data_IF_857281775215
#
_entry.id   IF_857281775215
#
_cell.length_a   1.000
_cell.length_b   1.000
_cell.length_c   1.000
_cell.angle_alpha   90.00
_cell.angle_beta   90.00
_cell.angle_gamma   90.00
#
_symmetry.space_group_name_H-M   'P 1'
#
loop_
_entity.id
_entity.type
_entity.pdbx_description
1 polymer ?
#
# COMPACT_ATOMS: atom_id res chain seq x y z
N UNK A 1 -2.09 21.93 5.98
CA UNK A 1 -3.15 20.83 6.58
C UNK A 1 -4.41 20.34 5.79
N UNK A 2 -4.95 21.27 5.04
CA UNK A 2 -6.59 20.58 4.18
C UNK A 2 -5.90 19.28 3.38
N UNK A 3 -4.69 19.28 2.94
CA UNK A 3 -4.22 17.69 2.25
C UNK A 3 -3.82 16.78 2.88
N UNK A 4 -3.06 17.07 4.04
CA UNK A 4 -3.01 16.21 5.10
C UNK A 4 -4.23 15.37 5.52
N UNK A 5 -5.40 16.00 5.74
CA UNK A 5 -6.81 15.66 6.70
C UNK A 5 -7.20 15.05 5.51
N UNK A 6 -7.75 15.12 4.61
CA UNK A 6 -8.28 14.71 3.34
C UNK A 6 -7.48 13.62 2.44
N UNK A 7 -6.06 13.29 2.81
CA UNK A 7 -5.57 12.38 2.91
C UNK A 7 -5.39 11.07 3.91
N UNK A 8 -5.34 11.41 5.03
CA UNK A 8 -5.42 10.82 6.32
C UNK A 8 -6.60 9.70 5.82
N UNK A 9 -8.03 10.66 5.83
CA UNK A 9 -9.31 10.09 5.93
C UNK A 9 -10.00 9.32 5.19
N UNK A 10 -9.01 9.38 3.67
CA UNK A 10 -9.77 8.51 2.75
C UNK A 10 -8.69 7.29 2.76
N UNK A 11 -7.72 7.36 2.36
CA UNK A 11 -6.70 6.62 2.40
C UNK A 11 -6.13 6.10 3.10
N UNK A 12 -5.31 4.42 3.12
CA UNK A 12 -4.80 4.52 4.11
C UNK A 12 -3.50 5.00 4.08
N UNK A 13 -2.76 5.75 5.30
CA UNK A 13 -1.42 6.44 4.81
C UNK A 13 -0.32 5.96 6.08
N UNK A 14 1.18 5.65 5.78
CA UNK A 14 1.66 5.87 6.74
C UNK A 14 2.64 6.78 6.38
N UNK A 15 2.94 7.83 7.64
CA UNK A 15 3.97 9.21 7.66
C UNK A 15 4.66 8.73 8.36
N UNK A 16 6.01 9.85 7.96
CA UNK A 16 7.01 10.09 8.50
C UNK A 16 7.40 11.04 9.15
N UNK A 17 7.09 11.65 10.07
CA UNK A 17 7.34 12.82 10.68
C UNK A 17 8.85 12.96 10.92
N UNK A 18 9.33 14.13 10.30
CA UNK A 18 11.65 14.28 10.08
C UNK A 18 11.17 15.44 10.52
N UNK A 19 13.14 15.95 10.70
CA UNK A 19 13.46 17.10 10.57
C UNK A 19 14.84 16.78 9.86
N UNK A 20 15.28 17.94 9.33
CA UNK A 20 16.35 17.59 8.65
C UNK A 20 17.93 17.68 9.20
N UNK A 21 18.21 17.95 10.30
CA UNK A 21 19.09 17.85 10.77
C UNK A 21 19.11 16.39 12.11
N UNK A 22 18.08 15.74 11.23
CA UNK A 22 17.99 14.53 12.70
C UNK A 22 18.52 13.36 12.26
N UNK A 23 19.69 12.88 12.70
CA UNK A 23 20.75 11.52 12.22
C UNK A 23 19.76 10.77 12.04
N UNK A 24 18.93 9.99 12.76
CA UNK A 24 17.94 9.34 12.62
C UNK A 24 16.90 8.88 11.48
N UNK A 25 16.31 10.27 11.09
CA UNK A 25 15.87 10.51 10.00
C UNK A 25 16.64 10.51 9.02
N UNK A 26 18.16 10.91 8.69
CA UNK A 26 18.69 10.47 7.69
C UNK A 26 19.27 8.65 7.21
N UNK A 27 19.39 8.55 8.27
CA UNK A 27 19.67 6.70 8.63
C UNK A 27 18.55 6.03 7.60
N UNK A 28 17.17 6.24 8.25
CA UNK A 28 15.67 5.59 7.74
C UNK A 28 15.72 6.20 6.80
N UNK A 29 16.20 7.22 5.67
CA UNK A 29 15.35 8.11 4.38
C UNK A 29 15.80 6.96 3.39
N UNK A 30 16.99 6.10 3.13
CA UNK A 30 16.69 5.25 2.16
C UNK A 30 15.66 4.49 1.96
N UNK A 31 15.31 3.61 3.31
CA UNK A 31 14.33 2.78 3.01
C UNK A 31 13.06 3.36 2.97
N UNK A 32 13.09 4.66 3.47
CA UNK A 32 11.35 5.04 3.59
C UNK A 32 11.42 5.98 2.12
N UNK A 33 12.29 6.22 1.24
CA UNK A 33 12.25 6.67 -0.18
C UNK A 33 12.22 5.56 -0.88
N UNK A 34 12.86 4.21 -0.43
CA UNK A 34 12.39 3.08 -1.32
C UNK A 34 11.00 2.60 -1.31
N UNK A 35 10.66 2.68 -0.21
CA UNK A 35 8.95 2.43 0.12
C UNK A 35 8.21 3.15 -0.38
N UNK A 36 8.39 4.25 -0.75
CA UNK A 36 7.41 5.59 -0.91
C UNK A 36 7.52 5.42 -2.72
N UNK A 37 9.25 5.07 -3.36
CA UNK A 37 8.77 4.65 -4.89
C UNK A 37 8.07 3.50 -5.05
N UNK A 38 8.01 2.20 -4.48
CA UNK A 38 7.60 1.13 -4.78
C UNK A 38 5.65 1.58 -4.55
N UNK A 39 5.34 2.30 -3.71
CA UNK A 39 3.87 2.53 -3.28
C UNK A 39 3.12 3.57 -4.16
N UNK A 40 3.91 4.59 -5.25
CA UNK A 40 3.53 5.97 -5.64
C UNK A 40 2.51 6.09 -6.15
N UNK A 41 1.92 4.95 -7.49
CA UNK A 41 1.27 4.79 -7.55
C UNK A 41 -0.11 3.82 -7.04
N UNK A 42 0.10 3.63 -5.66
CA UNK A 42 -1.36 2.49 -5.33
C UNK A 42 -2.46 3.55 -5.30
N UNK A 43 -3.49 3.29 -5.58
CA UNK A 43 -4.85 3.98 -5.23
C UNK A 43 -5.47 3.57 -3.72
N UNK A 44 -4.85 2.94 -3.40
CA UNK A 44 -5.03 2.89 -1.64
C UNK A 44 -4.49 2.98 -0.21
N UNK A 45 -3.38 2.87 -0.45
CA UNK A 45 -1.98 3.24 -0.05
C UNK A 45 -1.28 4.45 -0.43
N UNK A 46 -0.41 5.21 0.47
CA UNK A 46 0.34 6.14 0.43
C UNK A 46 1.45 6.36 1.42
N UNK A 47 2.42 6.57 0.75
CA UNK A 47 3.47 6.63 2.16
C UNK A 47 4.10 7.82 2.29
N UNK A 48 3.81 9.22 2.86
CA UNK A 48 4.03 10.25 3.16
C UNK A 48 5.03 10.31 3.99
N UNK A 49 5.72 11.72 4.13
CA UNK A 49 6.54 12.43 5.27
C UNK A 49 6.15 13.77 5.43
N UNK A 50 6.48 14.33 6.77
CA UNK A 50 5.92 15.95 7.11
C UNK A 50 7.16 16.18 7.12
N UNK A 51 7.88 17.85 7.08
CA UNK A 51 9.19 18.00 7.64
C UNK A 51 8.46 19.13 8.89
N UNK A 52 8.71 18.76 10.12
CA UNK A 52 8.39 19.34 11.21
C UNK A 52 9.27 20.45 11.16
N UNK A 53 10.11 20.85 10.69
CA UNK A 53 10.98 22.24 10.46
C UNK A 53 9.67 23.20 9.54
N UNK A 54 9.38 22.71 8.68
CA UNK A 54 8.01 23.78 7.74
C UNK A 54 7.14 23.67 8.41
N UNK A 55 6.66 22.43 8.55
CA UNK A 55 4.91 22.31 9.20
C UNK A 55 4.59 21.90 10.71
N UNK A 56 5.33 23.01 11.55
CA UNK A 56 5.75 22.42 12.94
C UNK A 56 4.16 22.35 13.83
N UNK A 57 3.12 23.13 13.18
CA UNK A 57 1.76 23.01 13.85
C UNK A 57 1.51 21.65 13.49
N UNK A 58 1.33 20.85 12.33
CA UNK A 58 1.02 19.88 11.82
C UNK A 58 1.84 18.81 12.78
N UNK A 59 2.77 19.07 12.91
CA UNK A 59 3.48 17.68 13.75
C UNK A 59 3.19 18.11 15.59
N UNK A 60 2.63 19.46 16.16
CA UNK A 60 1.94 19.10 17.31
C UNK A 60 1.21 18.67 17.91
N UNK A 61 -0.02 18.86 16.49
CA UNK A 61 -1.08 18.59 15.99
C UNK A 61 -1.50 16.72 15.81
N UNK A 62 0.08 16.15 15.84
CA UNK A 62 -0.05 14.82 15.55
C UNK A 62 0.83 14.58 16.89
N UNK A 63 1.22 15.34 17.79
CA UNK A 63 1.77 14.80 19.70
C UNK A 63 3.28 14.24 18.77
N UNK A 64 3.68 14.86 17.88
CA UNK A 64 5.00 14.15 17.46
C UNK A 64 6.23 15.05 18.58
N UNK A 65 6.68 14.09 19.49
CA UNK A 65 7.36 14.34 20.92
C UNK A 65 9.01 14.36 20.64
N UNK A 66 9.21 13.72 19.31
CA UNK A 66 10.16 13.22 19.05
C UNK A 66 10.64 12.62 17.26
N UNK A 67 11.67 12.58 16.96
CA UNK A 67 12.20 12.36 15.28
C UNK A 67 13.16 11.19 15.04
N UNK A 68 13.37 10.23 13.95
CA UNK A 68 11.72 9.97 13.78
C UNK A 68 10.67 9.35 14.27
N UNK A 69 9.43 10.07 13.76
CA UNK A 69 8.48 9.38 14.62
C UNK A 69 7.26 8.78 13.26
N UNK A 70 6.44 7.34 13.52
CA UNK A 70 5.96 6.64 12.40
C UNK A 70 4.74 6.90 12.95
N UNK A 71 3.47 7.32 12.09
CA UNK A 71 2.28 6.86 12.28
C UNK A 71 1.89 6.24 11.12
N UNK A 72 0.44 6.02 11.35
CA UNK A 72 -0.25 5.57 10.21
C UNK A 72 -1.61 5.98 10.14
N UNK A 73 -2.30 5.44 9.32
CA UNK A 73 -4.54 5.53 9.10
C UNK A 73 -4.66 4.98 8.24
N UNK A 74 -6.10 3.88 8.87
CA UNK A 74 -6.67 3.15 8.42
C UNK A 74 -7.94 3.41 8.47
N UNK A 75 -8.67 4.50 7.66
CA UNK A 75 -9.79 4.76 7.20
C UNK A 75 -10.02 5.60 7.92
N UNK A 76 -9.12 7.20 8.21
CA UNK A 76 -9.16 8.00 8.93
C UNK A 76 -8.48 7.49 10.43
N UNK A 77 -9.06 6.64 10.91
CA UNK A 77 -8.47 6.26 12.36
C UNK A 77 -6.52 6.14 12.46
N UNK A 78 -6.33 7.12 13.10
CA UNK A 78 -4.59 7.27 13.44
C UNK A 78 -4.53 5.98 14.17
N UNK A 79 -2.92 5.90 14.14
CA UNK A 79 -2.56 4.59 15.12
C UNK A 79 -0.57 5.02 14.95
N UNK A 80 -0.20 4.18 15.69
CA UNK A 80 1.72 4.48 15.69
C UNK A 80 2.01 3.75 15.42
N UNK A 81 3.21 3.31 14.86
CA UNK A 81 4.17 2.82 14.09
C UNK A 81 5.49 2.17 14.79
N UNK A 82 5.59 1.15 15.46
CA UNK A 82 6.58 0.48 16.47
C UNK A 82 7.28 -0.38 16.03
N UNK A 83 7.50 -0.49 14.87
CA UNK A 83 8.29 -1.83 14.44
C UNK A 83 9.40 -1.57 13.89
N UNK A 84 10.47 -2.09 13.14
CA UNK A 84 11.45 -2.23 12.71
C UNK A 84 11.52 -1.07 11.20
N UNK A 85 12.16 -0.08 11.24
CA UNK A 85 12.71 1.15 10.20
C UNK A 85 13.10 0.87 9.03
N UNK A 86 13.69 -0.47 9.05
CA UNK A 86 14.51 -1.12 7.31
C UNK A 86 13.11 -1.42 7.00
N UNK A 87 13.69 -1.11 5.42
CA UNK A 87 12.77 -1.45 4.52
C UNK A 87 12.00 -3.06 3.96
N UNK A 88 12.54 -4.24 5.10
CA UNK A 88 11.70 -5.02 4.81
C UNK A 88 11.00 -5.09 5.67
N UNK A 89 10.67 -4.58 7.29
CA UNK A 89 10.10 -4.12 8.08
C UNK A 89 8.85 -3.51 7.90
N UNK A 90 8.82 -1.69 7.27
CA UNK A 90 7.93 -1.35 6.51
C UNK A 90 7.69 -1.87 5.53
N UNK A 91 8.04 -2.29 4.56
CA UNK A 91 7.45 -3.30 3.31
C UNK A 91 5.93 -4.36 3.90
N UNK A 92 7.01 -5.08 4.80
CA UNK A 92 5.75 -6.41 5.16
C UNK A 92 4.50 -5.61 6.12
N UNK A 93 5.06 -4.44 6.64
CA UNK A 93 3.65 -3.82 7.39
C UNK A 93 2.96 -3.16 6.71
N UNK A 94 3.51 -2.26 5.40
CA UNK A 94 2.50 -1.63 4.24
C UNK A 94 1.37 -2.76 4.12
N UNK A 95 2.12 -4.00 3.29
CA UNK A 95 1.55 -5.13 2.69
C UNK A 95 0.51 -5.91 3.29
N UNK A 96 0.60 -6.31 5.17
CA UNK A 96 -0.05 -6.81 5.79
C UNK A 96 -1.48 -6.03 5.93
N UNK A 97 -1.09 -4.78 6.50
CA UNK A 97 -1.83 -4.13 7.46
C UNK A 97 -2.02 -2.91 6.70
N UNK A 98 -1.88 -2.13 5.59
CA UNK A 98 -2.32 -0.94 4.82
C UNK A 98 -2.87 -1.60 3.24
N UNK A 99 -2.35 -2.17 2.73
CA UNK A 99 -3.01 -2.41 1.70
C UNK A 99 -4.11 -3.30 2.14
N UNK A 100 -5.13 -2.57 1.26
CA UNK A 100 -6.76 -3.36 1.52
C UNK A 100 -6.68 -4.85 -0.04
N UNK A 101 -6.66 -6.09 0.47
CA UNK A 101 -6.13 -7.11 -0.12
C UNK A 101 -8.23 -6.91 -0.92
N UNK A 102 -7.85 -6.84 -2.19
CA UNK A 102 -9.17 -6.89 -3.24
C UNK A 102 -9.84 -8.45 -3.03
N UNK A 103 -10.87 -8.67 -2.52
CA UNK A 103 -12.13 -9.05 -2.16
C UNK A 103 -12.92 -9.12 -2.77
N UNK A 104 -12.95 -10.38 -3.83
CA UNK A 104 -13.96 -10.26 -4.82
C UNK A 104 -15.84 -10.95 -4.15
N UNK A 105 -15.52 -11.10 -2.83
CA UNK A 105 -17.08 -10.95 -2.22
C UNK A 105 -17.80 -9.74 -1.57
N UNK A 106 -16.78 -9.00 -1.18
CA UNK A 106 -16.66 -7.72 -0.88
C UNK A 106 -16.05 -6.61 -1.94
N UNK A 107 -15.99 -7.16 -3.26
CA UNK A 107 -15.42 -6.35 -3.69
C UNK A 107 -15.43 -4.43 -4.25
N UNK A 108 -17.14 -4.26 -4.00
CA UNK A 108 -17.55 -2.95 -4.50
C UNK A 108 -16.47 -1.98 -3.41
N UNK A 109 -15.90 -2.55 -2.11
CA UNK A 109 -15.28 -1.77 -1.14
C UNK A 109 -13.78 -2.29 -1.22
N UNK A 110 -13.29 -3.47 -1.48
CA UNK A 110 -11.76 -3.17 -1.49
C UNK A 110 -11.50 -3.87 -3.03
N UNK A 111 -12.00 -3.56 -3.85
CA UNK A 111 -11.87 -3.72 -5.09
C UNK A 111 -10.95 -2.20 -5.78
N UNK A 112 -10.56 -1.85 -6.69
CA UNK A 112 -10.47 -0.71 -7.37
C UNK A 112 -11.34 -1.31 -8.79
N UNK A 113 -11.66 0.14 -9.47
CA UNK A 113 -12.67 0.08 -10.57
C UNK A 113 -12.04 -0.49 -11.87
N UNK A 114 -10.33 -0.72 -11.82
CA UNK A 114 -9.77 -1.55 -12.72
C UNK A 114 -9.96 -3.42 -12.24
N UNK A 115 -9.55 -3.27 -10.91
CA UNK A 115 -10.12 -4.70 -10.45
C UNK A 115 -11.35 -5.17 -10.93
N UNK A 116 -13.08 -4.13 -10.24
CA UNK A 116 -14.12 -4.21 -10.76
C UNK A 116 -14.18 -4.92 -12.10
N UNK A 117 -13.59 -4.42 -13.25
CA UNK A 117 -13.90 -4.59 -14.86
C UNK A 117 -13.22 -5.58 -14.52
N UNK A 118 -12.20 -6.03 -14.39
CA UNK A 118 -11.76 -7.57 -14.44
C UNK A 118 -11.97 -8.66 -13.89
N UNK A 119 -12.81 -8.51 -12.64
CA UNK A 119 -13.58 -9.07 -11.67
C UNK A 119 -14.61 -9.58 -12.70
N UNK A 120 -15.15 -9.11 -13.28
CA UNK A 120 -16.34 -8.73 -13.96
C UNK A 120 -16.23 -9.74 -15.64
N UNK A 121 -15.43 -9.30 -16.14
CA UNK A 121 -14.60 -10.24 -17.35
C UNK A 121 -14.50 -11.89 -17.25
N UNK A 122 -13.93 -11.62 -15.96
CA UNK A 122 -12.91 -13.32 -15.97
C UNK A 122 -14.42 -14.16 -15.04
N UNK A 123 -15.54 -13.40 -14.23
CA UNK A 123 -16.58 -14.27 -13.25
C UNK A 123 -17.45 -15.01 -14.94
N UNK A 124 -17.57 -14.09 -15.88
CA UNK A 124 -17.86 -14.72 -17.21
C UNK A 124 -17.27 -16.14 -18.01
N UNK A 125 -15.90 -16.04 -17.21
CA UNK A 125 -15.18 -17.48 -17.92
C UNK A 125 -15.31 -18.92 -17.92
N UNK A 126 -15.38 -19.36 -18.39
CA UNK A 126 -15.15 -20.86 -18.23
C UNK A 126 -13.71 -20.64 -17.41
N UNK A 127 -14.07 -22.32 -16.01
CA UNK A 127 -13.06 -22.36 -15.36
C UNK A 127 -11.81 -22.90 -15.92
N UNK A 128 -11.62 -23.43 -17.10
CA UNK A 128 -10.09 -23.62 -18.04
C UNK A 128 -10.08 -22.07 -18.57
N UNK A 129 -10.67 -21.20 -18.96
CA UNK A 129 -10.19 -20.05 -19.01
C UNK A 129 -9.77 -18.87 -18.29
N UNK A 130 -9.72 -19.44 -17.30
CA UNK A 130 -9.44 -18.67 -15.80
C UNK A 130 -7.79 -19.45 -15.73
N UNK A 131 -8.03 -20.94 -15.66
CA UNK A 131 -6.53 -21.72 -15.43
C UNK A 131 -5.99 -20.86 -16.41
N UNK A 132 -6.32 -21.12 -17.45
CA UNK A 132 -5.37 -20.33 -18.46
C UNK A 132 -4.41 -19.55 -18.57
N UNK A 133 -5.54 -17.78 -18.49
CA UNK A 133 -5.10 -16.87 -17.52
C UNK A 133 -4.08 -16.67 -16.52
N UNK A 134 -4.59 -17.97 -15.43
CA UNK A 134 -3.51 -18.27 -14.12
C UNK A 134 -2.20 -18.23 -15.05
N UNK A 135 -1.89 -19.31 -15.49
CA UNK A 135 -0.62 -19.74 -16.02
C UNK A 135 -0.07 -18.66 -16.82
N UNK A 136 -1.16 -18.04 -17.73
CA UNK A 136 -0.16 -17.27 -18.02
C UNK A 136 0.29 -15.77 -17.26
N UNK A 137 0.18 -15.43 -16.51
CA UNK A 137 -0.03 -14.34 -15.70
C UNK A 137 1.35 -15.13 -14.74
N UNK A 138 1.51 -16.00 -14.34
CA UNK A 138 2.05 -16.87 -13.31
C UNK A 138 3.60 -16.89 -14.36
N UNK A 139 3.61 -17.18 -15.43
CA UNK A 139 4.85 -17.35 -16.60
C UNK A 139 5.37 -15.75 -16.71
N UNK A 140 4.78 -14.58 -16.51
CA UNK A 140 4.94 -13.35 -16.16
C UNK A 140 6.00 -12.69 -15.05
N UNK A 141 5.62 -13.09 -14.00
CA UNK A 141 6.01 -12.94 -12.69
C UNK A 141 7.83 -12.58 -11.83
N UNK A 142 8.31 -14.51 -13.43
CA UNK A 142 9.91 -14.07 -13.83
C UNK A 142 10.43 -13.04 -13.98
N UNK A 143 9.82 -11.60 -14.90
CA UNK A 143 10.29 -11.14 -16.21
C UNK A 143 10.76 -9.52 -15.47
N UNK A 144 11.70 -9.18 -15.69
CA UNK A 144 12.20 -7.88 -15.35
C UNK A 144 10.48 -6.79 -15.91
N UNK A 145 10.01 -6.61 -14.52
CA UNK A 145 8.44 -5.30 -14.75
C UNK A 145 8.77 -4.28 -14.36
N UNK A 146 7.83 -2.84 -14.32
CA UNK A 146 8.24 -1.81 -13.56
C UNK A 146 7.17 -2.04 -12.40
N UNK A 147 7.40 -1.49 -11.50
CA UNK A 147 6.57 -1.52 -10.11
C UNK A 147 4.89 -2.17 -10.10
N UNK A 148 4.52 -0.72 -11.02
CA UNK A 148 2.84 -1.03 -11.39
C UNK A 148 2.77 -2.30 -11.47
N UNK A 149 3.11 -2.77 -12.62
CA UNK A 149 2.96 -3.68 -13.85
C UNK A 149 2.55 -4.67 -12.87
N UNK A 150 4.20 -4.91 -11.99
CA UNK A 150 4.15 -6.07 -10.78
C UNK A 150 3.33 -6.33 -9.78
N UNK A 151 2.82 -5.19 -9.65
CA UNK A 151 1.28 -5.16 -8.11
C UNK A 151 0.41 -5.34 -8.60
N UNK A 152 0.00 -4.91 -10.08
CA UNK A 152 -1.49 -5.38 -10.68
C UNK A 152 -1.36 -6.76 -11.34
N UNK A 153 -0.31 -7.34 -11.61
CA UNK A 153 -0.32 -9.07 -12.34
C UNK A 153 -0.66 -9.80 -10.87
N UNK A 154 0.19 -9.42 -9.64
CA UNK A 154 -0.48 -9.86 -8.18
C UNK A 154 -1.87 -9.90 -7.72
N UNK A 155 -1.92 -8.69 -8.01
CA UNK A 155 -4.04 -8.19 -8.03
C UNK A 155 -4.69 -9.09 -8.51
N UNK A 156 -4.48 -9.57 -10.33
CA UNK A 156 -4.84 -10.26 -11.13
C UNK A 156 -5.20 -12.23 -10.06
N UNK A 157 -3.79 -12.40 -10.70
CA UNK A 157 -3.66 -13.79 -9.75
C UNK A 157 -3.99 -14.35 -8.37
N UNK A 158 -4.46 -13.18 -7.21
CA UNK A 158 -5.14 -13.06 -6.18
C UNK A 158 -6.70 -12.84 -6.37
N UNK A 159 -7.19 -12.43 -7.21
CA UNK A 159 -8.09 -12.26 -8.15
C UNK A 159 -8.69 -13.55 -8.58
N UNK A 160 -8.14 -13.98 -9.41
CA UNK A 160 -8.39 -15.52 -10.14
C UNK A 160 -8.09 -16.36 -9.34
N UNK A 161 -7.58 -16.51 -8.31
CA UNK A 161 -6.97 -17.71 -7.05
C UNK A 161 -8.57 -17.73 -6.37
N UNK A 162 -9.01 -16.45 -5.93
CA UNK A 162 -10.23 -16.36 -5.67
C UNK A 162 -11.78 -16.57 -6.39
N UNK A 163 -11.85 -16.73 -7.45
CA UNK A 163 -12.82 -16.70 -8.53
C UNK A 163 -12.73 -18.74 -8.64
N UNK A 164 -11.64 -19.02 -8.88
CA UNK A 164 -11.21 -20.66 -8.53
C UNK A 164 -11.88 -21.41 -7.51
N UNK A 165 -12.04 -20.36 -5.82
CA UNK A 165 -12.13 -21.33 -4.78
C UNK A 165 -11.15 -21.52 -4.42
N UNK A 166 -9.90 -21.38 -4.59
CA UNK A 166 -8.56 -21.60 -4.30
C UNK A 166 -7.95 -20.09 -2.68
N UNK A 167 -8.93 -20.82 -1.98
CA UNK A 167 -8.60 -19.48 -0.86
C UNK A 167 -6.76 -19.62 -0.30
N UNK A 168 -5.87 -19.21 -0.89
CA UNK A 168 -5.12 -18.63 -0.26
C UNK A 168 -4.79 -18.05 1.07
N UNK A 169 -4.73 -18.97 2.39
CA UNK A 169 -4.69 -18.14 3.63
C UNK A 169 -3.17 -17.14 3.67
#
# INVERSE_FOLDING_TARGET
MSNFESTVSTKNTLVKFYQDWCGHCKNMKPAYDQLSSEYSDDSNVVIADVNCGTEPELCEANEVTGYPTIKYWVKGSENSYNLGRDYSSLKDFVSSTLIIKCDINSSAQTCSDKALKYIAKMSMKSNEDVDNEVKRLEGMEGNSMKAELKNWLKERLGILKQLRGDKEL
#
